data_IF_646617795836
#
_entry.id   IF_646617795836
#
_cell.length_a   1.000
_cell.length_b   1.000
_cell.length_c   1.000
_cell.angle_alpha   90.00
_cell.angle_beta   90.00
_cell.angle_gamma   90.00
#
_symmetry.space_group_name_H-M   'P 1'
#
loop_
_entity.id
_entity.type
_entity.pdbx_description
1 polymer ?
#
# COMPACT_ATOMS: atom_id res chain seq x y z
N UNK A 1 54.53 -28.22 -6.00
CA UNK A 1 53.18 -28.05 -5.57
C UNK A 1 52.44 -26.97 -5.50
N UNK A 2 51.59 -26.50 -6.26
CA UNK A 2 51.12 -24.79 -5.65
C UNK A 2 49.79 -25.51 -5.05
N UNK A 3 49.95 -24.59 -3.74
CA UNK A 3 48.69 -24.60 -2.56
C UNK A 3 47.46 -23.94 -3.21
N UNK A 4 46.47 -24.91 -3.33
CA UNK A 4 44.84 -24.27 -3.67
C UNK A 4 43.88 -23.78 -3.12
N UNK A 5 44.00 -22.70 -3.40
CA UNK A 5 42.66 -21.82 -2.12
C UNK A 5 41.94 -22.34 -2.03
N UNK A 6 40.77 -22.16 -1.60
CA UNK A 6 39.51 -22.86 -1.61
C UNK A 6 39.05 -21.46 -1.76
N UNK A 7 37.43 -22.55 -2.82
CA UNK A 7 36.71 -21.48 -3.15
C UNK A 7 36.00 -20.38 -2.49
N UNK A 8 36.02 -18.82 -2.24
CA UNK A 8 35.09 -18.40 -2.08
C UNK A 8 33.81 -18.24 -1.72
N UNK A 9 32.68 -18.90 -0.83
CA UNK A 9 31.64 -19.07 -1.11
C UNK A 9 30.77 -17.55 -0.66
N UNK A 10 30.27 -17.60 -2.23
CA UNK A 10 29.28 -16.38 -2.48
C UNK A 10 28.11 -16.80 -1.14
N UNK A 11 28.37 -15.23 -0.04
CA UNK A 11 27.02 -15.50 0.46
C UNK A 11 26.20 -14.42 0.01
N UNK A 12 25.28 -15.39 -0.33
CA UNK A 12 23.86 -15.02 -0.63
C UNK A 12 23.53 -14.03 0.40
N UNK A 13 23.82 -12.36 -0.43
CA UNK A 13 23.68 -11.19 0.67
C UNK A 13 21.41 -11.66 0.71
N UNK A 14 21.31 -11.72 2.01
CA UNK A 14 19.26 -11.63 2.39
C UNK A 14 19.15 -10.27 1.70
N UNK A 15 18.43 -10.35 0.97
CA UNK A 15 17.56 -9.12 0.55
C UNK A 15 17.42 -8.52 1.73
N UNK A 16 17.74 -7.05 1.60
CA UNK A 16 17.51 -6.31 2.78
C UNK A 16 16.15 -5.40 2.26
N UNK A 17 15.11 -6.03 2.91
CA UNK A 17 13.68 -5.12 3.08
C UNK A 17 13.81 -4.09 3.39
N UNK A 18 14.38 -3.20 2.01
CA UNK A 18 13.99 -1.62 2.63
C UNK A 18 12.82 -1.49 1.66
N UNK A 19 11.73 -2.29 2.56
CA UNK A 19 10.53 -2.42 2.58
C UNK A 19 9.66 -0.40 2.37
N UNK A 20 9.27 0.31 1.52
CA UNK A 20 8.48 1.09 1.72
C UNK A 20 6.82 0.61 1.94
N UNK A 21 6.37 1.39 2.47
CA UNK A 21 4.47 0.88 2.53
C UNK A 21 3.87 0.56 2.10
N UNK A 22 3.13 0.18 1.50
CA UNK A 22 1.66 -0.22 0.66
C UNK A 22 0.92 1.05 0.55
N UNK A 23 0.73 1.48 -0.94
CA UNK A 23 -0.11 2.76 -1.23
C UNK A 23 -0.77 1.73 -2.19
N UNK A 24 -1.88 2.84 -2.55
CA UNK A 24 -2.91 2.54 -2.97
C UNK A 24 -2.97 1.67 -4.43
N UNK A 25 -1.71 1.33 -5.47
CA UNK A 25 -1.48 0.75 -6.27
C UNK A 25 -0.96 -1.17 -5.99
N UNK A 26 -0.21 -0.60 -4.82
CA UNK A 26 -0.37 -2.31 -4.21
C UNK A 26 -1.65 -2.93 -3.37
N UNK A 27 -2.13 -2.12 -2.57
CA UNK A 27 -3.26 -2.70 -1.98
C UNK A 27 -4.51 -3.06 -3.22
N UNK A 28 -4.50 -2.36 -4.35
CA UNK A 28 -5.64 -2.37 -5.78
C UNK A 28 -4.73 -4.10 -6.25
N UNK A 29 -3.93 -4.31 -6.44
CA UNK A 29 -3.37 -5.47 -6.76
C UNK A 29 -3.31 -6.80 -5.76
N UNK A 30 -3.33 -6.27 -4.43
CA UNK A 30 -3.30 -7.26 -3.71
C UNK A 30 -4.99 -7.62 -3.84
N UNK A 31 -5.81 -6.75 -3.84
CA UNK A 31 -7.67 -6.47 -3.39
C UNK A 31 -7.58 -7.68 -4.95
N UNK A 32 -7.53 -7.39 -5.74
CA UNK A 32 -7.88 -8.16 -7.31
C UNK A 32 -7.07 -9.45 -7.44
N UNK A 33 -6.06 -9.57 -6.98
CA UNK A 33 -5.41 -11.07 -6.72
C UNK A 33 -6.08 -11.99 -5.15
N UNK A 34 -6.17 -11.35 -4.34
CA UNK A 34 -6.74 -11.93 -2.67
C UNK A 34 -8.76 -12.13 -3.31
N UNK A 35 -8.87 -11.21 -4.30
CA UNK A 35 -10.66 -11.37 -4.08
C UNK A 35 -10.85 -12.52 -4.61
N UNK A 36 -10.37 -13.19 -5.94
CA UNK A 36 -11.27 -14.38 -6.26
C UNK A 36 -10.80 -15.74 -5.30
N UNK A 37 -9.87 -15.51 -5.01
CA UNK A 37 -9.58 -16.66 -4.03
C UNK A 37 -10.19 -16.83 -2.63
N UNK A 38 -10.38 -15.81 -1.83
CA UNK A 38 -11.33 -15.74 -0.52
C UNK A 38 -12.68 -15.15 -0.27
N UNK A 39 -13.00 -14.55 -1.32
CA UNK A 39 -14.64 -13.96 -1.83
C UNK A 39 -15.56 -15.45 -1.14
N UNK A 40 -16.46 -14.44 -0.94
CA UNK A 40 -17.81 -16.09 -0.58
C UNK A 40 -17.54 -17.13 -0.04
N UNK A 41 -15.67 -17.58 0.69
CA UNK A 41 -15.23 -18.58 1.49
C UNK A 41 -15.42 -18.43 2.59
N UNK A 42 -15.94 -19.49 3.21
CA UNK A 42 -15.92 -19.69 4.80
C UNK A 42 -14.40 -19.26 5.60
N UNK A 43 -14.52 -18.59 6.84
CA UNK A 43 -13.46 -18.21 7.37
C UNK A 43 -13.51 -19.81 8.91
N UNK A 44 -12.55 -20.75 8.71
CA UNK A 44 -12.51 -21.56 9.49
C UNK A 44 -11.64 -22.13 11.30
N UNK A 45 -10.79 -20.99 10.48
CA UNK A 45 -10.01 -20.67 12.13
C UNK A 45 -8.99 -19.23 11.95
N UNK A 46 -9.02 -18.78 13.13
CA UNK A 46 -7.93 -17.64 12.78
C UNK A 46 -7.07 -17.91 14.23
N UNK A 47 -5.68 -17.85 13.81
CA UNK A 47 -5.18 -18.11 15.16
C UNK A 47 -4.28 -16.69 15.09
N UNK A 48 -3.92 -16.32 16.51
CA UNK A 48 -3.13 -14.48 16.35
C UNK A 48 -1.44 -15.03 17.20
N UNK A 49 -0.46 -14.79 16.76
CA UNK A 49 0.98 -14.60 17.35
C UNK A 49 0.87 -14.16 18.56
N UNK A 50 0.82 -14.31 19.55
CA UNK A 50 0.95 -13.80 20.80
C UNK A 50 1.74 -12.82 21.27
N UNK A 51 3.12 -13.05 20.00
CA UNK A 51 4.14 -12.10 20.67
C UNK A 51 4.39 -10.73 19.52
N UNK A 52 2.77 -11.00 18.49
CA UNK A 52 2.83 -10.00 17.97
C UNK A 52 1.55 -9.30 18.08
N UNK A 53 0.58 -9.85 18.84
CA UNK A 53 -0.72 -9.57 19.15
C UNK A 53 -0.43 -7.79 19.15
N UNK A 54 -0.01 -7.06 19.71
CA UNK A 54 -0.18 -5.78 20.03
C UNK A 54 -0.29 -4.73 19.00
N UNK A 55 -0.10 -5.30 17.67
CA UNK A 55 -1.06 -5.31 16.42
C UNK A 55 -2.34 -4.79 16.21
N UNK A 56 -2.83 -6.11 16.97
CA UNK A 56 -4.24 -6.20 16.69
C UNK A 56 -4.85 -5.02 17.45
N UNK A 57 -5.90 -4.38 17.09
CA UNK A 57 -6.38 -2.90 18.03
C UNK A 57 -8.39 -3.87 18.88
N UNK A 58 -8.10 -4.95 19.06
CA UNK A 58 -9.32 -5.95 19.24
C UNK A 58 -8.28 -6.53 20.30
N UNK A 59 -9.69 -7.19 21.36
CA UNK A 59 -8.89 -8.44 22.08
C UNK A 59 -8.56 -9.20 21.42
N UNK A 60 -7.27 -9.85 21.43
CA UNK A 60 -7.20 -11.48 20.54
C UNK A 60 -7.88 -12.50 21.10
N UNK A 61 -8.19 -13.16 22.10
CA UNK A 61 -9.11 -14.03 22.04
C UNK A 61 -10.63 -13.73 21.61
N UNK A 62 -11.13 -12.53 21.70
CA UNK A 62 -12.57 -12.40 20.66
C UNK A 62 -11.98 -12.08 19.51
N UNK A 63 -11.16 -11.62 18.65
CA UNK A 63 -10.76 -12.12 17.45
C UNK A 63 -10.21 -13.67 16.87
N UNK A 64 -9.75 -14.32 17.27
CA UNK A 64 -9.80 -15.64 17.15
C UNK A 64 -11.22 -16.38 17.11
N UNK A 65 -11.90 -16.01 18.15
CA UNK A 65 -13.01 -16.74 18.40
C UNK A 65 -14.72 -16.49 17.36
N UNK A 66 -14.32 -15.16 16.79
CA UNK A 66 -15.35 -14.41 16.61
C UNK A 66 -15.30 -14.76 15.05
N UNK A 67 -14.15 -14.32 14.23
CA UNK A 67 -13.74 -14.37 13.03
C UNK A 67 -14.28 -15.67 12.26
N UNK A 68 -13.95 -16.93 12.84
CA UNK A 68 -14.49 -18.10 12.40
C UNK A 68 -16.09 -17.91 12.39
N UNK A 69 -16.34 -18.95 11.62
CA UNK A 69 -17.98 -19.43 10.73
C UNK A 69 -18.35 -18.27 10.38
N UNK A 70 -17.52 -17.38 9.84
CA UNK A 70 -17.99 -15.90 8.73
C UNK A 70 -17.66 -16.51 7.82
N UNK A 71 -18.00 -15.92 6.75
CA UNK A 71 -17.61 -15.80 5.18
C UNK A 71 -17.22 -14.67 5.02
N UNK A 72 -16.22 -14.14 3.90
CA UNK A 72 -16.25 -12.85 3.30
C UNK A 72 -16.62 -12.83 2.44
N UNK A 73 -17.49 -11.58 2.27
CA UNK A 73 -18.30 -11.06 1.17
C UNK A 73 -17.91 -10.53 0.09
N UNK A 74 -16.86 -9.39 0.70
CA UNK A 74 -16.11 -8.71 -0.96
C UNK A 74 -14.62 -8.52 0.50
N UNK A 75 -14.00 -8.38 -0.61
CA UNK A 75 -12.16 -7.18 -0.70
C UNK A 75 -13.07 -6.41 -1.49
N UNK A 76 -11.94 -5.19 -0.51
CA UNK A 76 -12.44 -3.68 -0.94
C UNK A 76 -11.17 -3.16 -0.46
N UNK A 77 -10.84 -1.32 -0.48
CA UNK A 77 -9.46 -0.92 -0.22
C UNK A 77 -10.32 0.56 0.14
N UNK A 78 -9.58 1.09 1.18
CA UNK A 78 -10.01 2.64 1.54
C UNK A 78 -8.66 2.93 1.76
N UNK A 79 -7.93 4.12 1.11
CA UNK A 79 -6.90 4.35 1.17
C UNK A 79 -5.90 3.84 0.89
N UNK A 80 -4.84 3.62 2.18
CA UNK A 80 -4.00 2.75 2.65
C UNK A 80 -4.60 1.50 3.40
N UNK A 81 -5.80 0.80 3.39
CA UNK A 81 -6.56 0.15 4.07
C UNK A 81 -7.27 -1.22 3.14
N UNK A 82 -7.07 -2.12 3.81
CA UNK A 82 -7.60 -3.46 3.15
C UNK A 82 -8.86 -3.92 3.80
N UNK A 83 -10.06 -3.92 2.95
CA UNK A 83 -11.50 -4.08 4.40
C UNK A 83 -11.37 -5.35 3.60
N UNK A 84 -11.86 -6.22 4.43
CA UNK A 84 -12.57 -7.45 3.82
C UNK A 84 -13.60 -7.52 4.86
N UNK A 85 -14.89 -7.00 4.23
CA UNK A 85 -16.53 -7.57 5.18
C UNK A 85 -16.70 -8.96 4.84
N UNK A 86 -17.08 -9.02 6.24
CA UNK A 86 -17.81 -10.36 6.64
C UNK A 86 -19.55 -10.62 6.51
N UNK A 87 -19.65 -11.63 6.39
CA UNK A 87 -21.09 -11.70 6.95
C UNK A 87 -21.91 -11.87 8.75
N UNK A 88 -22.68 -11.48 8.39
CA UNK A 88 -23.86 -11.82 9.88
C UNK A 88 -23.27 -13.04 10.12
N UNK A 89 -22.49 -13.10 11.40
CA UNK A 89 -22.40 -14.39 12.54
C UNK A 89 -23.48 -14.71 12.85
N UNK A 90 -24.01 -15.50 13.07
CA UNK A 90 -25.22 -16.33 13.39
C UNK A 90 -25.29 -16.01 14.53
N UNK A 91 -26.39 -14.37 14.41
CA UNK A 91 -26.68 -13.51 15.98
C UNK A 91 -25.77 -12.81 16.26
N UNK A 92 -24.80 -12.10 15.45
CA UNK A 92 -24.14 -10.67 15.58
C UNK A 92 -24.33 -9.43 14.74
N UNK A 93 -23.25 -8.69 14.43
CA UNK A 93 -23.52 -7.34 13.47
C UNK A 93 -22.67 -7.53 12.17
N UNK A 94 -22.75 -7.16 11.58
CA UNK A 94 -21.37 -6.96 10.36
C UNK A 94 -20.53 -6.36 10.82
N UNK A 95 -19.35 -7.43 10.48
CA UNK A 95 -18.25 -6.86 10.83
C UNK A 95 -17.36 -6.31 10.01
N UNK A 96 -16.10 -5.85 9.87
CA UNK A 96 -14.74 -5.70 9.03
C UNK A 96 -13.75 -6.40 9.63
N UNK A 97 -12.82 -7.23 8.94
CA UNK A 97 -11.24 -6.96 9.10
C UNK A 97 -10.44 -6.04 8.48
N UNK A 98 -10.19 -4.97 9.09
CA UNK A 98 -9.59 -3.77 8.33
C UNK A 98 -7.79 -3.76 8.83
N UNK A 99 -7.66 -3.82 7.44
CA UNK A 99 -5.66 -3.61 8.03
C UNK A 99 -4.87 -2.81 7.37
N UNK A 100 -4.24 -1.94 8.17
CA UNK A 100 -3.03 -0.48 7.46
C UNK A 100 -1.89 -1.57 7.69
N UNK A 101 -1.74 -1.79 6.58
CA UNK A 101 0.14 -2.72 6.85
C UNK A 101 0.89 -1.49 7.14
N UNK A 102 0.83 -0.40 6.45
CA UNK A 102 1.92 0.02 7.00
C UNK A 102 3.28 0.03 6.76
N UNK A 103 4.79 1.00 6.96
CA UNK A 103 5.64 -0.17 5.99
C UNK A 103 6.73 -1.66 6.31
N UNK A 104 5.70 -2.46 7.26
CA UNK A 104 6.13 -3.60 7.21
C UNK A 104 4.90 -4.77 7.23
N UNK A 105 4.08 -4.50 7.10
CA UNK A 105 2.89 -5.34 6.42
C UNK A 105 2.71 -6.06 5.46
N UNK A 106 2.64 -7.19 5.38
CA UNK A 106 2.56 -8.17 4.06
C UNK A 106 0.94 -9.23 4.59
N UNK A 107 1.13 -9.33 3.01
CA UNK A 107 -0.16 -10.81 2.66
C UNK A 107 0.68 -11.65 2.09
N UNK A 108 -0.05 -12.58 2.45
CA UNK A 108 0.67 -14.39 1.87
C UNK A 108 -0.93 -15.57 1.56
N UNK A 109 -0.89 -15.85 0.56
CA UNK A 109 -1.21 -17.17 0.45
C UNK A 109 -0.91 -18.34 0.01
N UNK A 110 -0.91 -18.65 1.12
CA UNK A 110 0.00 -20.50 1.02
C UNK A 110 -0.96 -21.21 1.84
N UNK A 111 -0.26 -22.97 1.24
CA UNK A 111 -1.24 -24.17 2.11
C UNK A 111 -0.91 -24.04 3.17
N UNK A 112 -1.61 -25.07 4.40
CA UNK A 112 -1.11 -24.91 5.36
C UNK A 112 -0.52 -25.75 5.88
N UNK A 113 0.61 -26.51 5.10
CA UNK A 113 1.89 -27.39 5.50
C UNK A 113 3.08 -26.44 5.01
N UNK A 114 2.79 -25.21 4.38
CA UNK A 114 4.09 -24.29 4.26
C UNK A 114 4.38 -24.14 5.49
N UNK A 115 5.47 -23.43 6.00
CA UNK A 115 5.99 -23.10 7.25
C UNK A 115 5.74 -21.97 7.55
N UNK A 116 5.00 -21.48 8.63
CA UNK A 116 4.73 -20.34 8.85
C UNK A 116 5.99 -19.13 9.53
N UNK A 117 6.32 -18.48 9.01
CA UNK A 117 7.50 -17.10 8.82
C UNK A 117 7.08 -16.50 10.03
N UNK A 118 8.58 -16.20 10.91
CA UNK A 118 8.62 -16.30 12.09
C UNK A 118 7.56 -14.49 12.33
N UNK A 119 7.88 -13.35 11.37
CA UNK A 119 7.23 -12.13 10.99
C UNK A 119 5.25 -12.38 10.88
N UNK A 120 5.10 -13.63 11.22
CA UNK A 120 3.25 -14.01 11.26
C UNK A 120 2.80 -13.47 12.58
N UNK A 121 1.47 -12.85 11.80
CA UNK A 121 1.02 -11.42 13.31
C UNK A 121 -0.18 -12.64 13.08
N UNK A 122 -0.87 -12.81 12.16
CA UNK A 122 -2.21 -13.74 12.45
C UNK A 122 -1.95 -14.61 10.95
N UNK A 123 -2.90 -15.88 10.84
CA UNK A 123 -2.94 -16.79 10.09
C UNK A 123 -4.98 -16.87 10.28
N UNK A 124 -5.23 -16.92 8.99
CA UNK A 124 -6.83 -17.07 8.72
C UNK A 124 -6.70 -18.17 7.78
N UNK A 125 -7.49 -19.39 8.08
CA UNK A 125 -7.86 -20.53 7.68
C UNK A 125 -8.66 -20.26 6.59
N UNK A 126 -8.83 -20.88 5.55
CA UNK A 126 -10.05 -20.82 4.43
C UNK A 126 -10.37 -22.20 4.24
N UNK A 127 -11.71 -22.16 4.42
CA UNK A 127 -12.10 -23.32 3.78
C UNK A 127 -11.29 -23.74 2.68
N UNK A 128 -11.19 -25.55 2.87
CA UNK A 128 -10.11 -26.38 2.17
C UNK A 128 -8.83 -26.20 2.74
N UNK A 129 -7.71 -25.88 2.41
CA UNK A 129 -6.31 -26.19 2.95
C UNK A 129 -5.50 -24.38 2.48
N UNK A 130 -6.06 -23.29 2.28
CA UNK A 130 -5.68 -22.03 1.87
C UNK A 130 -5.54 -21.29 3.83
N UNK A 131 -4.37 -20.60 3.35
CA UNK A 131 -4.49 -19.86 4.84
C UNK A 131 -4.39 -18.02 4.20
N UNK A 132 -4.87 -17.19 4.59
CA UNK A 132 -4.26 -16.06 4.65
C UNK A 132 -3.73 -15.75 5.63
N UNK A 133 -2.47 -15.44 5.08
CA UNK A 133 -1.51 -14.71 6.75
C UNK A 133 -1.26 -13.35 6.65
N UNK A 134 -1.15 -13.01 8.00
CA UNK A 134 -0.72 -11.23 7.41
C UNK A 134 0.69 -11.21 8.50
N UNK A 135 1.47 -10.94 7.79
CA UNK A 135 3.12 -10.98 8.29
C UNK A 135 3.58 -9.11 8.38
N UNK A 136 4.18 -9.11 9.37
CA UNK A 136 5.33 -7.68 9.90
C UNK A 136 6.31 -7.52 9.89
N UNK A 137 7.14 -7.24 9.46
CA UNK A 137 9.02 -7.23 9.88
C UNK A 137 9.10 -5.85 10.68
N UNK A 138 8.03 -4.99 11.12
CA UNK A 138 8.39 -4.20 11.44
C UNK A 138 7.16 -3.86 12.46
N UNK A 139 6.58 -4.70 13.23
CA UNK A 139 5.65 -4.44 14.23
C UNK A 139 4.86 -3.26 14.08
N UNK A 140 4.10 -2.49 12.96
CA UNK A 140 4.40 -1.08 12.97
C UNK A 140 2.42 -1.41 12.44
N UNK A 141 2.05 -2.72 11.59
CA UNK A 141 0.45 -2.74 11.23
C UNK A 141 -0.38 -2.49 12.31
N UNK A 142 -1.60 -1.94 11.33
CA UNK A 142 -3.35 -1.82 12.21
C UNK A 142 -3.78 -2.73 11.92
N UNK A 143 -4.44 -3.74 12.67
CA UNK A 143 -5.14 -4.43 12.70
C UNK A 143 -6.69 -4.42 13.11
N UNK A 144 -7.90 -3.62 12.61
CA UNK A 144 -8.84 -3.54 13.11
C UNK A 144 -9.95 -5.01 13.29
N UNK A 145 -10.56 -5.49 14.09
CA UNK A 145 -12.01 -5.72 13.63
C UNK A 145 -13.15 -4.95 14.20
N UNK A 146 -14.19 -4.47 13.14
CA UNK A 146 -14.99 -3.28 13.61
C UNK A 146 -16.21 -3.46 13.34
N UNK A 147 -17.23 -2.79 13.87
CA UNK A 147 -18.47 -2.88 14.04
C UNK A 147 -18.82 -1.48 13.21
N UNK A 148 -18.07 -0.54 13.60
CA UNK A 148 -18.45 0.78 12.76
C UNK A 148 -17.02 1.70 12.67
N UNK A 149 -17.06 1.43 11.42
CA UNK A 149 -15.29 1.56 10.81
C UNK A 149 -14.68 3.35 11.18
N UNK A 150 -16.13 4.30 10.96
CA UNK A 150 -15.60 5.61 11.12
C UNK A 150 -15.48 6.12 12.94
N UNK A 151 -16.03 5.17 13.63
CA UNK A 151 -15.68 5.03 15.42
C UNK A 151 -14.90 4.68 15.68
N UNK A 152 -13.91 3.64 14.82
CA UNK A 152 -13.36 2.19 15.37
C UNK A 152 -12.01 2.60 14.97
N UNK A 153 -11.91 3.04 13.82
CA UNK A 153 -10.45 3.65 13.08
C UNK A 153 -10.24 4.78 13.20
N UNK A 154 -9.06 5.16 13.66
CA UNK A 154 -8.42 6.50 13.64
C UNK A 154 -8.42 7.30 12.03
N UNK A 155 -9.35 8.12 11.96
CA UNK A 155 -8.87 8.88 10.83
C UNK A 155 -9.47 8.62 9.48
N UNK A 156 -10.54 7.77 9.68
CA UNK A 156 -11.49 7.08 8.93
C UNK A 156 -12.66 8.03 8.08
N UNK A 157 -12.95 9.09 9.09
CA UNK A 157 -14.15 9.69 8.78
C UNK A 157 -13.41 10.61 7.66
N UNK A 158 -12.60 11.40 8.15
CA UNK A 158 -11.48 12.31 7.58
C UNK A 158 -11.10 12.13 6.34
N UNK A 159 -10.81 10.81 5.94
CA UNK A 159 -10.08 10.09 4.17
C UNK A 159 -11.27 11.11 3.23
N UNK A 160 -9.94 11.71 2.77
CA UNK A 160 -10.70 12.22 1.32
C UNK A 160 -11.20 10.86 -0.34
N UNK A 161 -11.31 11.66 -0.90
CA UNK A 161 -11.92 10.48 -2.36
C UNK A 161 -10.38 9.67 -2.41
N UNK A 162 -11.27 8.53 -2.93
CA UNK A 162 -9.73 7.77 -3.80
C UNK A 162 -9.24 8.48 -4.82
N UNK A 163 -7.76 8.50 -4.71
CA UNK A 163 -7.35 9.21 -5.30
C UNK A 163 -7.41 8.32 -7.19
N UNK A 164 -7.54 7.34 -7.17
CA UNK A 164 -8.26 6.81 -8.36
C UNK A 164 -9.81 6.50 -9.30
N UNK A 165 -10.34 7.67 -7.77
CA UNK A 165 -11.66 7.95 -8.23
C UNK A 165 -11.21 9.58 -8.95
N UNK A 166 -9.90 9.97 -9.42
CA UNK A 166 -9.69 11.52 -9.54
C UNK A 166 -10.37 11.76 -11.40
N UNK A 167 -10.48 10.98 -11.68
CA UNK A 167 -10.56 11.31 -13.42
C UNK A 167 -12.33 10.89 -13.17
N UNK A 168 -13.01 10.33 -12.50
CA UNK A 168 -14.28 10.44 -12.35
C UNK A 168 -15.21 11.00 -11.64
N UNK A 169 -14.42 12.10 -10.54
CA UNK A 169 -14.99 13.25 -10.07
C UNK A 169 -15.32 14.90 -11.04
N UNK A 170 -13.96 14.52 -12.24
CA UNK A 170 -13.92 15.93 -13.06
C UNK A 170 -13.18 17.25 -12.70
N UNK A 171 -12.50 17.80 -13.31
CA UNK A 171 -11.95 18.51 -13.07
C UNK A 171 -11.88 19.80 -12.21
N UNK A 172 -13.40 20.27 -11.91
CA UNK A 172 -13.74 21.37 -11.62
C UNK A 172 -14.32 20.96 -10.22
N UNK A 173 -14.70 19.79 -9.95
CA UNK A 173 -14.82 19.34 -8.09
C UNK A 173 -13.30 18.51 -7.86
N UNK A 174 -11.96 18.45 -8.38
CA UNK A 174 -10.65 18.50 -8.23
C UNK A 174 -10.40 19.70 -7.93
N UNK A 175 -10.62 20.97 -8.37
CA UNK A 175 -10.19 21.81 -8.45
C UNK A 175 -10.68 22.88 -7.46
N UNK A 176 -11.72 22.75 -7.17
CA UNK A 176 -12.54 22.71 -6.11
C UNK A 176 -11.65 22.60 -4.70
N UNK A 177 -11.81 21.70 -4.59
CA UNK A 177 -10.62 20.47 -4.01
C UNK A 177 -9.57 21.16 -3.82
N UNK A 178 -8.56 21.47 -4.52
CA UNK A 178 -7.12 21.87 -4.48
C UNK A 178 -7.19 22.83 -3.92
N UNK A 179 -8.37 23.89 -3.94
CA UNK A 179 -8.19 25.00 -3.28
C UNK A 179 -8.19 25.56 -1.82
N UNK A 180 -9.08 24.03 -0.99
CA UNK A 180 -8.93 24.22 0.36
C UNK A 180 -7.36 24.04 0.80
N UNK A 181 -6.09 23.55 0.24
CA UNK A 181 -4.97 23.13 1.16
C UNK A 181 -3.99 24.10 0.69
N UNK A 182 -2.92 24.36 0.86
CA UNK A 182 -1.55 25.33 1.07
C UNK A 182 -0.58 24.90 0.58
N UNK A 183 -0.25 23.56 1.38
CA UNK A 183 0.85 23.17 1.17
C UNK A 183 1.91 22.99 -0.36
N UNK A 184 2.84 22.27 0.29
CA UNK A 184 3.56 22.14 -1.35
C UNK A 184 2.91 20.72 -2.03
N UNK A 185 3.59 20.45 -3.01
CA UNK A 185 2.52 19.66 -3.81
C UNK A 185 3.21 18.16 -3.35
N UNK A 186 4.12 17.73 -3.16
CA UNK A 186 4.49 16.33 -2.42
C UNK A 186 3.75 16.09 -1.15
N UNK A 187 3.63 16.96 -0.01
CA UNK A 187 3.18 17.07 1.18
C UNK A 187 1.68 16.96 1.44
N UNK A 188 0.81 18.05 -0.15
CA UNK A 188 -0.22 17.82 -0.25
C UNK A 188 -0.93 16.72 -0.89
N UNK A 189 -0.32 15.91 -1.78
CA UNK A 189 -0.21 14.30 -2.18
C UNK A 189 -0.79 13.26 -1.23
N UNK A 190 0.74 13.39 -0.24
CA UNK A 190 0.61 12.73 0.57
C UNK A 190 -0.64 12.89 2.07
N UNK A 191 -1.35 14.10 1.95
CA UNK A 191 -2.16 14.44 2.76
C UNK A 191 -3.36 13.11 2.74
N UNK A 192 -3.95 12.22 3.06
CA UNK A 192 -4.91 11.83 2.98
C UNK A 192 -6.59 12.19 2.86
N UNK A 193 -6.34 12.83 3.49
CA UNK A 193 -7.62 14.05 3.40
C UNK A 193 -8.25 14.89 2.28
N UNK A 194 -6.70 15.12 1.44
CA UNK A 194 -6.90 15.83 0.17
C UNK A 194 -7.20 14.30 -1.03
N UNK A 195 -6.20 13.45 -1.17
CA UNK A 195 -6.86 12.12 -1.67
C UNK A 195 -6.24 10.81 -0.77
N UNK A 196 -7.21 10.16 -0.88
CA UNK A 196 -6.93 9.03 0.08
C UNK A 196 -6.10 7.90 -0.93
N UNK A 197 -4.99 7.37 -0.32
CA UNK A 197 -4.16 6.46 -0.90
C UNK A 197 -2.68 6.74 -1.39
N UNK A 198 -2.48 8.04 -1.91
CA UNK A 198 -1.04 8.33 -2.74
C UNK A 198 -0.12 8.27 -0.99
N UNK A 199 1.02 8.26 -1.12
CA UNK A 199 1.95 8.15 -0.43
C UNK A 199 3.68 8.55 -0.77
N UNK A 200 4.28 8.61 -0.10
CA UNK A 200 5.64 8.91 -0.81
C UNK A 200 6.45 8.41 -1.62
N UNK A 201 5.81 7.54 -2.44
CA UNK A 201 6.11 7.08 -3.59
C UNK A 201 5.89 7.52 -5.01
N UNK A 202 4.08 7.25 -4.66
CA UNK A 202 3.30 7.56 -5.77
C UNK A 202 3.05 9.24 -6.49
N UNK A 203 3.69 10.07 -4.84
CA UNK A 203 3.58 11.66 -4.92
C UNK A 203 5.15 11.85 -5.72
N UNK A 204 5.82 11.60 -5.55
CA UNK A 204 7.23 11.50 -6.91
C UNK A 204 6.96 11.08 -7.98
N UNK A 205 6.21 10.03 -8.74
CA UNK A 205 6.08 10.00 -9.86
C UNK A 205 4.89 10.55 -10.35
N UNK A 206 3.71 11.05 -9.27
CA UNK A 206 2.76 11.68 -9.93
C UNK A 206 3.35 13.58 -10.41
N UNK A 207 4.22 13.81 -9.78
CA UNK A 207 4.93 15.06 -9.99
C UNK A 207 6.00 14.90 -10.69
N UNK A 208 6.29 14.17 -11.29
CA UNK A 208 6.75 13.80 -12.36
C UNK A 208 6.40 13.75 -13.70
N UNK A 209 5.39 13.11 -13.64
CA UNK A 209 4.46 12.96 -14.73
C UNK A 209 3.55 14.13 -15.04
N UNK A 210 2.67 14.85 -14.00
CA UNK A 210 2.53 16.46 -14.53
C UNK A 210 3.67 17.37 -14.69
N UNK A 211 4.88 17.01 -14.19
CA UNK A 211 6.13 17.90 -14.48
C UNK A 211 6.12 19.59 -13.82
N UNK A 212 5.60 18.89 -12.02
CA UNK A 212 5.52 20.03 -10.73
C UNK A 212 6.44 19.71 -10.66
N UNK A 213 7.15 20.84 -9.64
CA UNK A 213 8.36 20.65 -8.92
C UNK A 213 7.72 20.35 -7.84
N UNK A 214 8.09 19.44 -6.99
CA UNK A 214 7.42 19.17 -5.52
C UNK A 214 7.30 20.00 -4.49
N UNK A 215 8.48 21.15 -4.10
CA UNK A 215 8.44 21.84 -3.29
C UNK A 215 7.62 23.56 -3.65
N UNK A 216 7.05 23.39 -4.73
CA UNK A 216 6.23 24.18 -5.45
C UNK A 216 4.49 24.36 -4.31
N UNK A 217 4.21 25.13 -3.83
CA UNK A 217 2.80 25.73 -3.12
C UNK A 217 2.32 25.35 -4.45
N UNK A 218 0.89 24.90 -3.81
CA UNK A 218 -0.41 24.76 -4.31
C UNK A 218 -0.95 25.51 -4.96
N UNK A 219 -0.85 27.01 -4.15
CA UNK A 219 -1.55 28.53 -4.35
C UNK A 219 -0.77 29.04 -5.68
N UNK A 220 0.25 28.37 -6.16
CA UNK A 220 1.36 29.18 -7.86
C UNK A 220 0.78 28.25 -8.52
N UNK A 221 -0.03 27.43 -8.86
CA UNK A 221 -0.54 26.63 -9.99
C UNK A 221 -1.37 27.31 -10.97
N UNK A 222 -0.76 27.43 -12.10
CA UNK A 222 -1.42 27.92 -13.04
C UNK A 222 -2.46 26.63 -13.36
N UNK A 223 -3.92 27.09 -14.09
CA UNK A 223 -5.17 26.23 -14.40
C UNK A 223 -4.80 25.01 -15.29
N UNK A 224 -3.71 25.27 -16.07
CA UNK A 224 -2.97 24.58 -16.95
C UNK A 224 -2.05 23.13 -16.19
N UNK A 225 -1.54 23.63 -15.16
CA UNK A 225 -0.67 23.13 -13.96
C UNK A 225 -1.82 22.15 -13.13
N UNK A 226 -2.79 22.72 -13.00
CA UNK A 226 -3.91 21.89 -12.10
C UNK A 226 -4.85 20.80 -12.74
N UNK A 227 -4.54 21.07 -14.13
CA UNK A 227 -5.27 20.04 -15.36
C UNK A 227 -4.07 19.07 -15.26
N UNK A 228 -3.06 19.58 -15.65
CA UNK A 228 -1.21 18.95 -15.81
C UNK A 228 -1.23 17.72 -14.56
N UNK A 229 -1.62 17.87 -13.25
CA UNK A 229 -1.74 17.59 -11.72
C UNK A 229 -3.27 16.35 -11.68
N UNK A 230 -4.27 16.80 -12.51
CA UNK A 230 -5.46 16.25 -12.33
C UNK A 230 -5.14 14.80 -13.39
N UNK A 231 -4.68 14.92 -14.17
CA UNK A 231 -5.04 13.90 -15.44
C UNK A 231 -3.64 13.00 -15.42
N UNK A 232 -2.23 13.31 -14.36
CA UNK A 232 -1.56 12.90 -13.69
C UNK A 232 -1.47 11.64 -12.76
N UNK A 233 -2.45 12.01 -12.04
CA UNK A 233 -3.01 11.00 -11.17
C UNK A 233 -3.49 9.68 -11.30
N UNK A 234 -4.52 9.61 -11.99
CA UNK A 234 -4.84 8.23 -12.61
C UNK A 234 -4.11 7.87 -13.45
N UNK A 235 -3.23 8.28 -14.40
CA UNK A 235 -2.28 7.76 -15.28
C UNK A 235 -1.35 6.78 -14.57
N UNK A 236 -0.71 7.77 -13.59
CA UNK A 236 0.43 7.17 -12.55
C UNK A 236 -0.15 5.92 -11.69
N UNK A 237 -1.14 5.88 -11.26
CA UNK A 237 -1.62 4.77 -10.32
C UNK A 237 -2.44 3.60 -11.26
N UNK A 238 -2.62 4.09 -12.33
CA UNK A 238 -3.44 3.05 -12.97
C UNK A 238 -2.26 1.86 -14.06
N UNK A 239 -1.26 2.72 -14.64
CA UNK A 239 0.22 2.15 -14.99
C UNK A 239 0.34 1.41 -13.59
N UNK A 240 0.69 1.75 -12.45
CA UNK A 240 0.92 1.09 -11.33
C UNK A 240 0.68 -0.23 -11.00
N UNK A 241 -0.96 0.04 -10.94
CA UNK A 241 -1.68 -1.56 -10.58
C UNK A 241 -1.49 -2.41 -11.41
N UNK A 242 -0.79 -1.75 -13.19
CA UNK A 242 -0.79 -2.86 -14.70
C UNK A 242 0.23 -3.56 -14.29
N UNK A 243 1.19 -2.55 -14.34
CA UNK A 243 2.98 -3.65 -13.96
C UNK A 243 3.27 -4.24 -13.06
N UNK A 244 2.50 -3.65 -11.73
CA UNK A 244 2.91 -4.94 -10.39
C UNK A 244 1.44 -6.22 -10.38
N UNK A 245 0.35 -6.02 -11.44
CA UNK A 245 -0.23 -7.50 -11.84
C UNK A 245 0.50 -8.15 -13.42
N UNK A 246 1.04 -7.23 -13.65
CA UNK A 246 1.79 -8.00 -15.26
C UNK A 246 2.99 -8.76 -14.56
N UNK A 247 3.59 -8.51 -13.88
CA UNK A 247 4.85 -9.07 -12.80
C UNK A 247 4.55 -10.69 -12.99
N UNK A 248 5.52 -11.40 -13.50
CA UNK A 248 5.01 -12.77 -12.99
C UNK A 248 5.14 -13.51 -11.52
N UNK A 249 6.32 -12.88 -11.64
CA UNK A 249 7.27 -13.16 -10.35
C UNK A 249 6.47 -12.20 -8.90
N UNK A 250 5.62 -11.38 -9.38
CA UNK A 250 5.02 -10.87 -8.17
C UNK A 250 4.78 -11.81 -7.17
N UNK A 251 5.01 -11.87 -5.85
CA UNK A 251 5.16 -11.91 -4.70
C UNK A 251 3.97 -11.23 -3.52
N UNK A 252 2.58 -11.58 -3.07
CA UNK A 252 2.59 -10.22 -2.21
C UNK A 252 2.98 -9.99 -1.11
N UNK A 253 3.69 -10.86 -0.98
CA UNK A 253 4.89 -10.53 0.50
C UNK A 253 6.02 -10.10 -0.22
N UNK A 254 6.32 -9.64 -1.04
CA UNK A 254 7.20 -8.16 -1.68
C UNK A 254 6.80 -7.39 -2.40
N UNK A 255 7.21 -6.17 -2.36
CA UNK A 255 6.72 -5.01 -3.44
C UNK A 255 8.28 -4.62 -3.98
N UNK A 256 7.57 -5.01 -5.40
CA UNK A 256 7.95 -4.78 -6.02
C UNK A 256 8.03 -3.30 -7.04
N UNK A 257 9.10 -2.14 -7.09
CA UNK A 257 8.68 -0.71 -7.13
C UNK A 257 9.84 -0.51 -8.55
N UNK A 258 10.22 -1.40 -8.72
CA UNK A 258 11.71 -1.10 -10.28
C UNK A 258 11.24 -0.58 -11.54
N UNK A 259 9.92 -0.67 -11.21
CA UNK A 259 9.37 0.14 -12.74
C UNK A 259 9.27 1.59 -12.37
N UNK A 260 9.36 2.08 -11.62
CA UNK A 260 8.99 3.82 -10.77
C UNK A 260 9.79 4.13 -11.63
N UNK A 261 10.06 5.81 -12.51
CA UNK A 261 10.50 6.81 -13.08
C UNK A 261 11.82 7.27 -12.17
N UNK A 262 11.42 8.07 -10.87
CA UNK A 262 12.14 8.88 -10.23
C UNK A 262 12.11 8.73 -8.71
N UNK A 263 11.23 7.86 -8.33
CA UNK A 263 11.15 7.87 -6.75
C UNK A 263 12.12 6.33 -6.25
N UNK A 264 12.98 6.76 -5.84
CA UNK A 264 14.39 5.79 -5.16
C UNK A 264 15.36 5.58 -5.70
N UNK A 265 15.30 6.55 -6.97
CA UNK A 265 16.02 6.67 -8.22
C UNK A 265 17.03 7.83 -8.47
N UNK A 266 17.03 8.40 -6.72
CA UNK A 266 18.06 10.04 -6.99
C UNK A 266 19.42 9.45 -7.28
N UNK A 267 19.90 10.44 -7.83
CA UNK A 267 21.51 10.43 -8.38
C UNK A 267 21.57 9.60 -9.99
N UNK A 268 20.26 8.88 -10.25
CA UNK A 268 20.21 7.89 -11.37
C UNK A 268 20.06 9.01 -12.84
N UNK A 269 19.69 8.57 -13.88
CA UNK A 269 19.61 9.54 -15.27
C UNK A 269 18.18 9.49 -15.37
N UNK A 270 17.39 10.88 -15.38
CA UNK A 270 16.23 10.73 -15.91
C UNK A 270 15.96 10.35 -17.13
N UNK A 271 14.66 9.16 -17.32
CA UNK A 271 14.38 8.38 -18.44
C UNK A 271 13.45 9.73 -19.64
N UNK A 272 13.00 10.35 -19.46
CA UNK A 272 12.66 11.31 -20.17
C UNK A 272 13.52 12.52 -20.39
N UNK A 273 14.47 13.09 -19.59
CA UNK A 273 15.52 14.43 -20.25
C UNK A 273 16.95 13.90 -20.12
N UNK A 274 17.37 12.98 -18.99
CA UNK A 274 18.98 12.66 -19.22
C UNK A 274 19.58 13.20 -18.23
N UNK A 275 18.85 14.74 -17.49
CA UNK A 275 19.17 14.71 -16.17
C UNK A 275 19.56 14.12 -15.02
N UNK A 276 20.52 14.46 -14.32
CA UNK A 276 20.20 13.88 -12.82
C UNK A 276 18.97 13.83 -12.18
N UNK A 277 18.67 12.92 -11.66
CA UNK A 277 17.32 12.98 -10.28
C UNK A 277 18.74 13.23 -9.17
N UNK A 278 17.21 14.33 -8.91
CA UNK A 278 17.99 15.17 -7.86
C UNK A 278 17.11 14.49 -6.47
N UNK A 279 17.59 14.10 -5.25
CA UNK A 279 17.35 13.71 -4.27
C UNK A 279 16.86 14.44 -2.98
N UNK A 280 16.29 14.83 -2.28
CA UNK A 280 16.22 15.74 -0.97
C UNK A 280 15.89 14.83 -0.02
N UNK A 281 15.72 14.57 1.46
CA UNK A 281 15.05 14.16 2.75
C UNK A 281 16.52 13.36 2.76
N UNK A 282 16.29 12.28 3.63
CA UNK A 282 16.98 11.04 4.57
C UNK A 282 16.17 9.69 3.39
N UNK A 283 17.17 8.90 3.27
CA UNK A 283 17.31 7.52 2.46
C UNK A 283 15.68 6.81 2.86
N UNK A 284 15.11 7.28 4.20
CA UNK A 284 13.72 6.40 4.72
C UNK A 284 12.90 7.39 3.83
N UNK A 285 13.00 8.18 3.97
CA UNK A 285 11.53 9.26 3.01
C UNK A 285 12.40 10.36 2.16
N UNK A 286 12.96 10.08 1.26
CA UNK A 286 13.46 10.54 0.17
C UNK A 286 12.19 11.00 -0.78
N UNK A 287 12.65 12.37 -1.19
CA UNK A 287 11.73 13.09 -2.46
C UNK A 287 12.52 12.90 -3.20
N UNK A 288 12.19 12.56 -4.35
CA UNK A 288 13.04 12.10 -5.86
C UNK A 288 12.30 12.85 -7.05
N UNK A 289 13.30 13.73 -7.86
CA UNK A 289 12.69 14.46 -8.63
C UNK A 289 13.59 15.09 -9.70
N UNK A 290 13.27 15.23 -11.21
CA UNK A 290 13.92 15.81 -12.04
C UNK A 290 14.04 17.19 -12.43
N UNK A 291 15.05 18.41 -12.17
CA UNK A 291 14.96 19.37 -12.22
C UNK A 291 15.16 20.04 -13.82
N UNK A 292 15.14 19.01 -14.71
CA UNK A 292 15.19 19.56 -15.73
C UNK A 292 14.02 19.04 -16.76
N UNK A 293 13.13 18.72 -16.11
CA UNK A 293 11.53 18.27 -16.04
C UNK A 293 10.27 18.65 -15.59
N UNK A 294 10.70 19.00 -14.01
CA UNK A 294 9.73 19.84 -13.07
C UNK A 294 10.22 20.60 -12.88
N UNK A 295 9.50 21.91 -13.24
CA UNK A 295 9.42 23.67 -12.85
C UNK A 295 8.45 24.07 -11.70
#
# INVERSE_FOLDING_TARGET
>A
MPLSLPPQSSRQTSGRYLGSMPELPELEALRIRLGPRLEGRLITAATVNPKKAHMLRYPVEHFANELPARRIVSLSRRGKHLVFATELGGGGSERWLVINPMLGGRFQIADGDVPVPATEVFTIRIEGRQELRYLDFRDMGRIYWATDLAREIPGWSELGPEADSVAAMGIDVFRKRLRRFRDELKDLLRNQEFLAGIGNAYSDEVLFEARLLPLRRRASLKPSEEEALFLAIPVVLTRAVEAILANPNYEESKQDRSFMAVHMKGGKTCPRCGHRISQLGSNREPLNFCRGCQL
#
